data_IF_224412481738
#
_entry.id   IF_224412481738
#
_cell.length_a   1.000
_cell.length_b   1.000
_cell.length_c   1.000
_cell.angle_alpha   90.00
_cell.angle_beta   90.00
_cell.angle_gamma   90.00
#
_symmetry.space_group_name_H-M   'P 1'
#
loop_
_entity.id
_entity.type
_entity.pdbx_description
1 polymer ?
#
# COMPACT_ATOMS: atom_id res chain seq x y z
N UNK A 1 -65.12 36.98 -1.55
CA UNK A 1 -63.92 36.34 -1.76
C UNK A 1 -63.27 35.36 -1.14
N UNK A 2 -62.86 34.25 -1.24
CA UNK A 2 -62.24 33.43 -0.45
C UNK A 2 -60.65 33.19 -0.84
N UNK A 3 -60.05 34.05 -0.46
CA UNK A 3 -58.35 33.63 -0.95
C UNK A 3 -58.35 32.06 -0.34
N UNK A 4 -57.92 31.37 -1.12
CA UNK A 4 -57.77 29.61 -1.19
C UNK A 4 -56.42 30.04 -1.54
N UNK A 5 -55.62 29.61 -0.01
CA UNK A 5 -53.83 29.70 0.42
C UNK A 5 -53.56 28.05 0.13
N UNK A 6 -53.13 27.90 -0.85
CA UNK A 6 -52.10 26.31 -1.29
C UNK A 6 -50.74 26.30 -0.48
N UNK A 7 -51.07 25.66 0.59
CA UNK A 7 -49.70 24.90 1.19
C UNK A 7 -48.50 24.75 0.17
N UNK A 8 -47.30 24.72 -0.06
CA UNK A 8 -46.71 24.92 -1.10
C UNK A 8 -45.70 23.67 0.14
N UNK A 9 -45.90 22.17 -0.35
CA UNK A 9 -45.00 21.11 0.07
C UNK A 9 -43.67 21.06 0.22
N UNK A 10 -42.74 21.67 1.30
CA UNK A 10 -41.43 21.96 1.63
C UNK A 10 -40.93 20.40 0.47
N UNK A 11 -40.46 20.20 -0.68
CA UNK A 11 -39.59 19.19 -0.89
C UNK A 11 -38.38 19.45 -0.21
N UNK A 12 -38.33 18.23 1.03
CA UNK A 12 -37.10 17.86 1.63
C UNK A 12 -36.24 17.16 0.82
N UNK A 13 -35.29 18.04 0.30
CA UNK A 13 -33.68 17.54 -0.16
C UNK A 13 -32.92 17.30 0.66
N UNK A 14 -33.17 15.83 0.96
CA UNK A 14 -32.16 14.52 1.30
C UNK A 14 -31.05 14.57 0.81
N UNK A 15 -30.46 15.11 0.51
CA UNK A 15 -28.87 15.30 -0.01
C UNK A 15 -28.35 13.86 0.26
N UNK A 16 -28.42 13.05 0.05
CA UNK A 16 -27.81 11.76 0.42
C UNK A 16 -26.23 11.86 -0.09
N UNK A 17 -25.72 12.02 1.07
CA UNK A 17 -23.86 12.43 1.32
C UNK A 17 -23.39 11.19 0.89
N UNK A 18 -23.96 9.87 0.90
CA UNK A 18 -23.12 8.38 0.54
C UNK A 18 -22.19 8.55 -0.12
N UNK A 19 -22.53 9.28 -1.17
CA UNK A 19 -21.35 8.84 -2.90
C UNK A 19 -20.43 9.24 -2.50
N UNK A 20 -19.41 10.43 -1.75
CA UNK A 20 -18.69 11.16 -1.83
C UNK A 20 -17.42 10.12 -1.19
N UNK A 21 -17.05 9.18 0.02
CA UNK A 21 -16.75 8.83 0.51
C UNK A 21 -16.12 7.51 -0.19
N UNK A 22 -16.74 6.25 -1.16
CA UNK A 22 -16.56 5.71 -1.79
C UNK A 22 -16.00 5.90 -3.19
N UNK A 23 -16.16 6.87 -3.32
CA UNK A 23 -15.09 7.46 -4.59
C UNK A 23 -13.43 8.42 -4.23
N UNK A 24 -13.60 8.65 -3.12
CA UNK A 24 -12.32 9.05 -2.65
C UNK A 24 -11.49 8.12 -2.53
N UNK A 25 -12.23 7.44 -1.49
CA UNK A 25 -11.21 5.95 -1.43
C UNK A 25 -10.67 5.24 -2.72
N UNK A 26 -11.51 5.19 -3.59
CA UNK A 26 -11.42 4.21 -4.88
C UNK A 26 -10.31 5.52 -5.45
N UNK A 27 -9.82 6.61 -5.56
CA UNK A 27 -8.97 7.44 -6.07
C UNK A 27 -7.55 7.13 -5.56
N UNK A 28 -7.45 7.00 -4.23
CA UNK A 28 -6.62 6.44 -2.91
C UNK A 28 -6.12 5.58 -3.57
N UNK A 29 -6.71 4.85 -3.61
CA UNK A 29 -6.21 3.11 -4.39
C UNK A 29 -5.67 3.25 -5.00
N UNK A 30 -6.31 4.12 -6.82
CA UNK A 30 -5.84 3.87 -7.98
C UNK A 30 -4.72 4.78 -7.43
N UNK A 31 -4.15 5.36 -6.76
CA UNK A 31 -2.93 6.32 -6.51
C UNK A 31 -2.12 5.58 -5.87
N UNK A 32 -2.26 4.89 -4.88
CA UNK A 32 -1.26 3.79 -4.66
C UNK A 32 -1.20 2.64 -5.46
N UNK A 33 -1.83 1.78 -6.43
CA UNK A 33 -1.41 1.11 -7.55
C UNK A 33 -0.33 1.80 -8.56
N UNK A 34 -0.66 2.92 -8.99
CA UNK A 34 -0.26 3.85 -9.43
C UNK A 34 1.24 4.42 -9.70
N UNK A 35 1.55 4.29 -8.40
CA UNK A 35 2.85 4.49 -7.42
C UNK A 35 3.20 3.72 -7.56
N UNK A 36 2.78 2.32 -6.90
CA UNK A 36 3.78 1.21 -6.56
C UNK A 36 4.04 0.36 -8.05
N UNK A 37 3.14 0.18 -9.13
CA UNK A 37 3.60 -0.44 -10.35
C UNK A 37 4.13 0.57 -11.25
N UNK A 38 4.70 1.88 -10.95
CA UNK A 38 5.32 2.85 -12.09
C UNK A 38 6.82 2.30 -11.39
N UNK A 39 7.54 1.76 -12.23
CA UNK A 39 9.06 1.57 -12.39
C UNK A 39 9.31 0.38 -11.50
N UNK A 40 10.56 0.19 -10.90
CA UNK A 40 10.81 -0.93 -9.79
C UNK A 40 11.16 -0.20 -8.84
N UNK A 41 11.40 -1.15 -7.63
CA UNK A 41 12.08 -0.42 -6.17
C UNK A 41 13.01 -1.43 -5.90
N UNK A 42 13.61 -0.27 -4.75
CA UNK A 42 15.05 -1.27 -4.19
C UNK A 42 14.62 -0.67 -2.44
N UNK A 43 15.38 -2.27 -1.52
CA UNK A 43 15.66 -1.77 -0.30
C UNK A 43 16.67 -0.72 0.07
N UNK A 44 16.58 0.92 0.38
CA UNK A 44 18.07 1.19 0.87
C UNK A 44 17.88 1.19 2.39
N UNK A 45 16.86 0.56 3.11
CA UNK A 45 16.93 0.37 4.31
C UNK A 45 16.08 -0.51 4.59
N UNK A 46 16.58 -1.80 6.02
CA UNK A 46 16.32 -2.51 6.57
C UNK A 46 16.68 -2.94 7.63
N UNK A 47 15.81 -2.69 8.97
CA UNK A 47 16.64 -2.86 10.21
C UNK A 47 15.64 -4.05 10.99
N UNK A 48 16.12 -4.81 11.83
CA UNK A 48 15.12 -6.24 12.29
C UNK A 48 15.19 -6.35 13.65
N UNK A 49 14.61 -6.45 14.53
CA UNK A 49 14.73 -5.85 16.04
C UNK A 49 16.09 -5.03 16.42
N UNK A 50 16.18 -3.50 15.68
CA UNK A 50 17.68 -2.56 15.97
C UNK A 50 18.81 -2.97 14.98
N UNK A 51 18.86 -4.09 14.97
CA UNK A 51 19.97 -4.66 13.44
C UNK A 51 19.61 -3.92 12.35
N UNK A 52 20.78 -3.18 11.65
CA UNK A 52 20.25 -3.17 10.25
C UNK A 52 21.02 -4.51 9.66
N UNK A 53 19.95 -4.69 8.52
CA UNK A 53 20.45 -5.65 7.93
C UNK A 53 20.36 -5.55 6.14
N UNK A 54 19.95 -4.11 5.82
CA UNK A 54 19.70 -3.91 4.55
C UNK A 54 21.16 -4.90 3.44
N UNK A 55 21.84 -4.79 3.79
CA UNK A 55 23.20 -5.60 3.09
C UNK A 55 22.85 -7.36 2.45
N UNK A 56 21.52 -7.72 2.90
CA UNK A 56 21.05 -8.82 3.03
C UNK A 56 20.07 -8.74 1.78
N UNK A 57 19.47 -7.59 0.95
CA UNK A 57 18.59 -7.34 0.35
C UNK A 57 19.86 -6.90 -1.37
N UNK A 58 21.12 -6.78 -0.55
CA UNK A 58 21.54 -6.24 -2.13
C UNK A 58 21.75 -7.68 -3.64
N UNK A 59 21.11 -6.39 -4.46
CA UNK A 59 20.80 -7.19 -5.85
C UNK A 59 19.46 -7.37 -6.42
N UNK A 60 18.45 -7.21 -4.95
CA UNK A 60 17.13 -7.11 -5.29
C UNK A 60 16.73 -6.04 -5.84
N UNK A 61 15.63 -6.08 -6.79
CA UNK A 61 14.88 -5.39 -6.92
C UNK A 61 13.05 -6.44 -7.22
N UNK A 62 12.11 -4.81 -6.71
CA UNK A 62 10.70 -5.39 -6.30
C UNK A 62 9.99 -4.90 -7.99
N UNK A 63 9.49 -5.45 -8.56
CA UNK A 63 8.02 -5.12 -9.75
C UNK A 63 6.59 -5.47 -9.10
N UNK A 64 6.01 -4.32 -8.94
CA UNK A 64 4.62 -4.75 -8.91
C UNK A 64 3.74 -4.26 -9.58
N UNK A 65 3.02 -5.08 -9.61
CA UNK A 65 1.97 -5.34 -10.86
C UNK A 65 0.49 -4.87 -10.28
N UNK A 66 -0.31 -4.04 -11.13
CA UNK A 66 -1.89 -3.95 -11.07
C UNK A 66 -2.82 -4.92 -10.79
N UNK A 67 -2.13 -6.53 -11.12
CA UNK A 67 -2.92 -7.80 -11.06
C UNK A 67 -2.82 -8.13 -9.50
N UNK A 68 -2.11 -7.00 -8.64
CA UNK A 68 -1.43 -7.62 -7.24
C UNK A 68 -0.62 -8.49 -6.96
N UNK A 69 0.42 -8.84 -8.47
CA UNK A 69 1.32 -9.54 -7.86
C UNK A 69 2.73 -9.03 -7.94
N UNK A 70 3.84 -9.15 -7.53
CA UNK A 70 5.07 -8.94 -7.26
C UNK A 70 6.49 -9.80 -7.61
N UNK A 71 7.55 -9.23 -8.03
CA UNK A 71 8.30 -9.98 -8.66
C UNK A 71 9.46 -9.62 -7.63
N UNK A 72 10.17 -10.42 -6.98
CA UNK A 72 11.05 -10.11 -6.01
C UNK A 72 12.74 -10.94 -7.27
N UNK A 73 13.53 -9.58 -7.75
CA UNK A 73 13.77 -9.88 -9.10
C UNK A 73 15.95 -9.70 -8.67
N UNK A 74 16.26 -10.73 -8.43
CA UNK A 74 18.00 -10.83 -7.72
C UNK A 74 19.08 -11.02 -8.92
N UNK A 75 19.76 -9.98 -8.76
CA UNK A 75 20.71 -9.98 -10.24
C UNK A 75 20.33 -10.16 -11.30
N UNK A 76 18.82 -9.79 -12.10
CA UNK A 76 18.34 -9.07 -12.89
C UNK A 76 17.51 -10.79 -13.12
N UNK A 77 17.61 -11.87 -12.83
CA UNK A 77 16.80 -12.88 -12.15
C UNK A 77 15.13 -13.01 -11.92
N UNK A 78 14.06 -13.36 -11.92
CA UNK A 78 13.14 -13.26 -11.21
C UNK A 78 13.19 -14.40 -9.99
N UNK A 79 13.71 -14.24 -8.95
CA UNK A 79 13.56 -15.56 -7.43
C UNK A 79 12.11 -15.52 -7.23
N UNK A 80 11.54 -15.04 -7.31
CA UNK A 80 10.30 -15.31 -6.99
C UNK A 80 9.23 -14.38 -6.64
N UNK A 81 7.97 -14.93 -7.33
CA UNK A 81 7.06 -13.81 -7.46
C UNK A 81 5.96 -14.27 -6.39
N UNK A 82 5.44 -13.26 -5.77
CA UNK A 82 4.90 -12.82 -4.77
C UNK A 82 3.15 -12.42 -5.03
N UNK A 83 3.02 -12.26 -3.93
CA UNK A 83 1.29 -10.83 -4.34
C UNK A 83 1.65 -9.74 -2.87
N UNK A 84 0.76 -8.76 -3.40
CA UNK A 84 0.94 -7.53 -2.57
C UNK A 84 -0.18 -6.91 -2.83
N UNK A 85 -0.97 -6.01 -1.33
CA UNK A 85 -2.07 -5.21 -1.68
C UNK A 85 -1.36 -3.99 -0.90
N UNK A 86 -1.93 -3.05 -0.91
CA UNK A 86 -2.12 -1.77 -0.47
C UNK A 86 -3.51 -1.14 -0.35
N UNK A 87 -3.72 -0.88 0.98
CA UNK A 87 -4.66 0.03 1.54
C UNK A 87 -4.81 1.54 1.77
N UNK A 88 -4.41 2.43 1.40
CA UNK A 88 -4.76 4.13 1.22
C UNK A 88 -4.88 4.27 3.22
N UNK A 89 -6.95 3.66 3.37
CA UNK A 89 -7.29 4.00 4.47
C UNK A 89 -7.07 3.96 5.54
N UNK A 90 -5.75 2.59 5.40
CA UNK A 90 -5.35 2.12 6.51
C UNK A 90 -3.90 2.23 6.47
N UNK A 91 -3.36 3.00 5.62
CA UNK A 91 -1.80 3.14 5.26
C UNK A 91 -0.97 1.84 5.77
N UNK A 92 -1.64 0.80 4.98
CA UNK A 92 -1.13 -0.71 5.06
C UNK A 92 -0.39 -1.28 3.76
N UNK A 93 0.74 -1.86 3.63
CA UNK A 93 0.97 -2.39 2.61
C UNK A 93 1.43 -4.00 2.95
N UNK A 94 0.71 -4.98 2.46
CA UNK A 94 0.72 -6.42 2.96
C UNK A 94 1.41 -7.06 1.38
N UNK A 95 2.51 -8.04 1.97
CA UNK A 95 3.07 -8.72 0.83
C UNK A 95 3.79 -9.70 1.44
N UNK A 96 3.34 -11.13 0.24
CA UNK A 96 3.23 -12.28 0.87
C UNK A 96 4.08 -13.28 -0.47
N UNK A 97 5.24 -13.44 0.16
CA UNK A 97 5.80 -14.67 -0.62
C UNK A 97 6.14 -16.15 -0.05
N UNK A 98 5.11 -16.88 -0.58
CA UNK A 98 4.75 -18.19 -0.40
C UNK A 98 6.29 -19.18 -0.23
N UNK A 99 6.21 -19.89 0.37
CA UNK A 99 7.66 -20.82 0.63
C UNK A 99 8.55 -20.20 0.76
N UNK A 100 9.06 -18.74 1.02
CA UNK A 100 10.63 -18.22 1.10
C UNK A 100 10.93 -18.52 2.03
N UNK A 101 12.26 -18.42 1.59
CA UNK A 101 13.55 -17.92 3.13
C UNK A 101 14.05 -16.52 3.32
N UNK A 102 14.79 -16.83 4.28
CA UNK A 102 15.03 -15.21 4.22
C UNK A 102 15.90 -14.79 3.60
N UNK A 103 16.25 -13.52 2.78
CA UNK A 103 15.36 -12.23 3.18
C UNK A 103 14.12 -12.35 2.73
N UNK A 104 13.83 -12.59 1.66
CA UNK A 104 12.62 -12.91 1.38
C UNK A 104 11.34 -12.50 2.23
N UNK A 105 11.34 -13.89 3.25
CA UNK A 105 10.07 -14.10 4.16
C UNK A 105 10.21 -13.11 4.94
N UNK A 106 11.06 -11.99 5.12
CA UNK A 106 11.10 -11.16 6.08
C UNK A 106 10.21 -10.09 6.02
N UNK A 107 9.89 -9.90 4.33
CA UNK A 107 9.07 -9.10 4.11
C UNK A 107 7.00 -9.20 3.78
N UNK A 108 7.30 -10.56 4.30
CA UNK A 108 5.99 -11.19 4.29
C UNK A 108 4.77 -10.79 5.41
N UNK A 109 3.68 -10.45 5.56
CA UNK A 109 2.89 -9.86 7.02
C UNK A 109 2.10 -8.08 5.84
N UNK A 110 1.23 -8.02 6.72
CA UNK A 110 0.88 -6.24 7.12
C UNK A 110 2.02 -5.27 7.67
N UNK A 111 2.07 -4.58 6.90
CA UNK A 111 3.43 -3.22 6.99
C UNK A 111 2.14 -2.14 7.02
N UNK A 112 2.61 -1.20 8.63
CA UNK A 112 2.11 0.29 8.14
C UNK A 112 2.78 0.91 7.59
N UNK A 113 2.28 1.90 6.97
CA UNK A 113 3.47 2.92 5.73
C UNK A 113 3.17 4.04 6.98
N UNK A 114 4.14 4.67 7.34
CA UNK A 114 4.79 5.33 8.14
C UNK A 114 4.89 6.97 7.60
N UNK A 115 5.80 6.75 6.43
CA UNK A 115 6.03 7.72 5.52
C UNK A 115 5.62 7.12 3.97
N UNK A 116 5.18 8.24 3.09
CA UNK A 116 5.24 7.64 1.46
C UNK A 116 5.55 9.41 0.44
N UNK A 117 5.76 8.87 -0.20
CA UNK A 117 6.03 9.88 -1.85
C UNK A 117 5.75 8.77 -3.01
N UNK A 118 5.94 9.22 -3.96
CA UNK A 118 5.78 8.41 -5.74
C UNK A 118 7.17 8.41 -5.60
N UNK A 119 7.92 8.72 -4.88
CA UNK A 119 9.53 7.97 -5.41
C UNK A 119 9.85 7.04 -3.94
N UNK A 120 9.28 6.86 -2.67
CA UNK A 120 9.81 6.41 -1.52
C UNK A 120 8.46 5.74 -0.85
N UNK A 121 9.12 4.95 -0.15
CA UNK A 121 8.06 4.00 0.91
C UNK A 121 9.03 3.98 2.54
N UNK A 122 8.61 4.27 3.65
CA UNK A 122 8.78 3.94 4.49
C UNK A 122 7.64 3.54 5.71
N UNK A 123 8.16 1.98 6.24
CA UNK A 123 7.34 0.92 6.80
C UNK A 123 7.55 0.42 7.98
N UNK A 124 7.00 0.41 8.89
CA UNK A 124 7.08 -0.35 9.97
C UNK A 124 6.43 -2.21 10.36
N UNK A 125 6.61 -3.22 10.95
CA UNK A 125 6.22 -4.16 10.89
C UNK A 125 6.45 -4.40 12.30
N UNK A 126 5.43 -4.07 13.68
CA UNK A 126 6.02 -4.21 14.87
C UNK A 126 4.95 -5.97 15.46
N UNK A 127 5.68 -6.40 15.89
CA UNK A 127 4.62 -7.81 16.69
C UNK A 127 5.31 -8.10 18.07
N UNK A 128 4.83 -8.91 18.48
CA UNK A 128 4.86 -8.78 19.87
C UNK A 128 6.48 -9.74 20.23
N UNK A 129 7.03 -10.06 19.35
CA UNK A 129 8.21 -10.51 19.48
C UNK A 129 9.45 -10.11 18.13
N UNK A 130 8.86 -9.21 17.79
CA UNK A 130 9.81 -8.75 16.44
C UNK A 130 9.34 -7.18 15.87
N UNK A 131 10.11 -6.94 15.96
CA UNK A 131 10.18 -5.01 15.70
C UNK A 131 11.02 -4.78 13.75
N UNK A 132 10.38 -4.56 12.83
CA UNK A 132 10.90 -4.55 11.41
C UNK A 132 10.54 -2.92 11.06
N UNK A 133 11.72 -2.33 10.23
CA UNK A 133 11.69 -1.16 9.48
C UNK A 133 11.79 -0.84 8.14
N UNK A 134 11.54 -0.68 7.07
CA UNK A 134 12.43 -0.73 6.00
C UNK A 134 11.70 0.79 5.30
N UNK A 135 12.84 1.00 4.05
CA UNK A 135 12.59 1.91 3.12
C UNK A 135 12.78 1.59 2.00
N UNK A 136 11.90 1.47 1.00
CA UNK A 136 11.70 1.52 -0.47
C UNK A 136 12.04 2.58 -0.99
N UNK A 137 12.57 2.56 -2.09
CA UNK A 137 13.18 3.61 -3.03
C UNK A 137 12.96 3.12 -4.36
N UNK A 138 12.38 4.09 -5.58
CA UNK A 138 12.16 4.03 -6.82
C UNK A 138 12.97 4.20 -7.40
N UNK A 139 13.46 3.37 -8.26
CA UNK A 139 14.92 3.51 -9.20
C UNK A 139 14.32 4.69 -10.34
#
# INVERSE_FOLDING_TARGET
MRKIIFPIPALLFFLMTVGCKKTVDKIKENAVISAMTDGQWVITSFKKDGAVITSDFTGYKFQYYSNRTVDAIKDGVVEKTGTWDGDATTMTITANFSNSVPPLSLLNGAWHVDNNSWTYVVASQNTTTETKSLRLEKL
#
